data_IF_207763474631
#
_entry.id   IF_207763474631
#
_cell.length_a   1.000
_cell.length_b   1.000
_cell.length_c   1.000
_cell.angle_alpha   90.00
_cell.angle_beta   90.00
_cell.angle_gamma   90.00
#
_symmetry.space_group_name_H-M   'P 1'
#
loop_
_entity.id
_entity.type
_entity.pdbx_description
1 polymer ?
#
# COMPACT_ATOMS: atom_id res chain seq x y z
N UNK A 1 27.13 -9.47 28.08
CA UNK A 1 25.51 -9.39 26.93
C UNK A 1 24.67 -8.33 28.48
N UNK A 2 24.55 -7.30 28.67
CA UNK A 2 23.82 -6.34 29.24
C UNK A 2 22.85 -6.31 28.68
N UNK A 3 21.80 -5.55 30.28
CA UNK A 3 20.77 -5.59 29.85
C UNK A 3 20.06 -4.75 28.25
N UNK A 4 20.98 -3.86 27.93
CA UNK A 4 21.29 -3.00 26.76
C UNK A 4 21.15 -3.77 25.42
N UNK A 5 21.77 -4.73 25.60
CA UNK A 5 22.32 -6.01 23.99
C UNK A 5 20.66 -6.54 24.21
N UNK A 6 19.83 -6.76 24.65
CA UNK A 6 18.49 -7.84 24.99
C UNK A 6 17.25 -6.61 24.91
N UNK A 7 17.50 -5.56 24.88
CA UNK A 7 16.26 -4.50 24.49
C UNK A 7 15.77 -4.86 22.99
N UNK A 8 16.35 -5.66 22.41
CA UNK A 8 15.69 -5.59 20.55
C UNK A 8 15.09 -7.32 20.51
N UNK A 9 15.61 -8.13 21.69
CA UNK A 9 14.70 -9.55 21.39
C UNK A 9 13.65 -9.70 21.85
N UNK A 10 13.02 -9.92 20.94
CA UNK A 10 11.23 -10.24 21.18
C UNK A 10 11.23 -11.18 22.55
N UNK A 11 12.08 -11.85 22.80
CA UNK A 11 11.90 -13.19 23.84
C UNK A 11 12.26 -12.23 25.41
N UNK A 12 12.79 -10.93 25.44
CA UNK A 12 13.11 -10.08 26.66
C UNK A 12 12.26 -10.29 27.55
N UNK A 13 10.99 -9.92 27.00
CA UNK A 13 9.82 -9.92 28.16
C UNK A 13 8.94 -11.25 28.71
N UNK A 14 10.03 -12.84 28.49
CA UNK A 14 9.69 -13.67 29.23
C UNK A 14 11.42 -14.09 30.26
N UNK A 15 11.95 -13.28 30.33
CA UNK A 15 12.92 -13.73 31.38
C UNK A 15 13.02 -12.76 32.16
N UNK A 16 13.41 -13.20 33.57
CA UNK A 16 14.22 -12.36 34.72
C UNK A 16 15.73 -11.99 35.18
N UNK A 17 15.63 -11.00 35.12
CA UNK A 17 17.06 -10.42 35.59
C UNK A 17 17.66 -10.15 36.53
N UNK A 18 18.46 -10.41 37.29
CA UNK A 18 18.92 -10.60 38.83
C UNK A 18 19.93 -9.46 38.88
N UNK A 19 19.73 -8.38 39.21
CA UNK A 19 20.95 -7.12 39.46
C UNK A 19 21.82 -7.37 40.08
N UNK A 20 22.32 -8.24 40.49
CA UNK A 20 23.62 -8.66 41.24
C UNK A 20 24.40 -9.52 40.20
N UNK A 21 25.78 -8.69 40.10
CA UNK A 21 27.68 -9.15 39.12
C UNK A 21 27.10 -10.36 38.69
N UNK A 22 26.33 -11.23 38.65
CA UNK A 22 25.95 -12.63 37.98
C UNK A 22 24.92 -12.50 36.98
N UNK A 23 24.60 -11.64 36.12
CA UNK A 23 23.10 -12.23 35.09
C UNK A 23 23.14 -13.53 34.89
N UNK A 24 22.31 -13.69 35.37
CA UNK A 24 21.36 -15.44 35.45
C UNK A 24 20.31 -14.82 34.71
N UNK A 25 20.44 -15.58 33.85
CA UNK A 25 18.69 -15.35 33.09
C UNK A 25 17.98 -16.91 32.91
N UNK A 26 16.63 -17.11 33.59
CA UNK A 26 15.93 -17.68 33.90
C UNK A 26 14.51 -17.57 32.98
N UNK A 27 13.75 -18.00 32.40
CA UNK A 27 12.44 -18.46 31.46
C UNK A 27 11.53 -18.56 32.92
N UNK A 28 10.80 -17.19 32.85
CA UNK A 28 9.66 -17.30 34.09
C UNK A 28 8.70 -17.99 33.42
N UNK A 29 7.99 -18.94 33.50
CA UNK A 29 7.12 -19.64 32.77
C UNK A 29 5.33 -19.08 33.46
N UNK A 30 5.60 -18.28 34.17
CA UNK A 30 4.37 -17.61 34.39
C UNK A 30 4.01 -17.16 33.43
N UNK A 31 4.78 -15.91 33.37
CA UNK A 31 4.91 -14.88 31.98
C UNK A 31 4.89 -15.66 30.40
N UNK A 32 4.84 -16.69 30.21
CA UNK A 32 4.67 -17.54 29.32
C UNK A 32 3.01 -17.93 29.60
N UNK A 33 2.55 -18.37 30.42
CA UNK A 33 1.68 -19.01 30.55
C UNK A 33 0.28 -18.11 30.63
N UNK A 34 0.88 -16.56 30.90
CA UNK A 34 0.09 -15.27 31.11
C UNK A 34 -0.39 -14.72 29.23
N UNK A 35 1.16 -14.80 28.52
CA UNK A 35 0.92 -14.49 27.33
C UNK A 35 0.04 -15.38 26.38
N UNK A 36 0.65 -16.60 26.70
CA UNK A 36 -0.50 -17.73 26.11
C UNK A 36 -2.38 -17.42 26.15
N UNK A 37 -2.82 -16.86 26.97
CA UNK A 37 -4.09 -16.52 27.56
C UNK A 37 -4.32 -15.32 26.47
N UNK A 38 -3.35 -14.61 25.51
CA UNK A 38 -3.58 -13.55 25.09
C UNK A 38 -3.46 -13.90 23.34
N UNK A 39 -2.80 -15.68 23.00
CA UNK A 39 -2.86 -15.73 21.39
C UNK A 39 -3.75 -16.19 20.65
N UNK A 40 -3.67 -15.12 19.83
CA UNK A 40 -5.25 -15.08 18.55
C UNK A 40 -5.87 -14.50 18.93
N UNK A 41 -5.95 -13.55 19.91
CA UNK A 41 -6.45 -11.73 20.48
C UNK A 41 -6.29 -11.05 19.68
N UNK A 42 -6.75 -10.27 18.70
CA UNK A 42 -6.09 -9.10 18.40
C UNK A 42 -7.20 -7.79 18.91
N UNK A 43 -6.62 -7.03 20.22
CA UNK A 43 -6.92 -5.91 19.97
C UNK A 43 -7.30 -4.49 19.69
N UNK A 44 -8.19 -3.87 19.66
CA UNK A 44 -7.78 -2.00 18.51
C UNK A 44 -7.89 -1.19 20.08
N UNK A 45 -7.00 -0.37 20.13
CA UNK A 45 -6.79 1.14 20.55
C UNK A 45 -7.44 2.17 19.98
N UNK A 46 -8.51 3.12 20.16
CA UNK A 46 -8.76 3.96 20.14
C UNK A 46 -8.76 5.23 20.56
N UNK A 47 -8.60 6.75 20.29
CA UNK A 47 -9.12 7.70 21.36
C UNK A 47 -10.16 7.88 20.69
N UNK A 48 -10.89 7.28 20.16
CA UNK A 48 -12.41 8.01 20.05
C UNK A 48 -13.52 6.80 20.24
N UNK A 49 -14.04 7.46 21.80
CA UNK A 49 -15.07 6.77 22.46
C UNK A 49 -16.37 6.68 21.78
N UNK A 50 -17.16 7.33 21.18
CA UNK A 50 -18.03 7.43 20.20
C UNK A 50 -18.85 6.41 19.16
N UNK A 51 -17.26 5.55 18.78
CA UNK A 51 -17.23 5.16 17.89
C UNK A 51 -17.62 3.48 17.93
N UNK A 52 -18.33 2.95 17.81
CA UNK A 52 -18.83 1.21 17.73
C UNK A 52 -17.58 0.20 17.49
N UNK A 53 -17.29 -0.80 18.51
CA UNK A 53 -16.30 -1.73 17.90
C UNK A 53 -16.18 -2.02 16.55
N UNK A 54 -17.31 -2.78 16.03
CA UNK A 54 -17.59 -2.75 14.65
C UNK A 54 -16.76 -1.65 13.64
N UNK A 55 -16.95 -0.97 13.82
CA UNK A 55 -16.62 0.54 12.79
C UNK A 55 -15.02 0.85 13.31
N UNK A 56 -14.68 0.59 14.35
CA UNK A 56 -12.97 0.44 14.99
C UNK A 56 -12.75 -0.28 14.08
N UNK A 57 -12.97 -1.58 13.77
CA UNK A 57 -12.99 -3.25 13.06
C UNK A 57 -12.78 -2.06 11.36
N UNK A 58 -13.46 -1.79 10.83
CA UNK A 58 -13.99 -1.67 9.69
C UNK A 58 -12.76 -0.40 9.73
N UNK A 59 -12.70 0.43 10.25
CA UNK A 59 -12.04 1.82 10.01
C UNK A 59 -10.41 1.16 9.66
N UNK A 60 -10.14 0.61 10.89
CA UNK A 60 -8.87 -0.42 10.86
C UNK A 60 -8.69 -0.99 9.56
N UNK A 61 -9.83 -1.80 8.67
CA UNK A 61 -9.17 -2.33 7.51
C UNK A 61 -8.83 -1.82 6.33
N UNK A 62 -9.50 -0.19 6.85
CA UNK A 62 -9.00 0.76 5.60
C UNK A 62 -7.60 1.03 5.35
N UNK A 63 -7.05 0.18 6.44
CA UNK A 63 -5.09 0.45 6.15
C UNK A 63 -4.79 -0.29 4.72
N UNK A 64 -5.61 -1.59 4.98
CA UNK A 64 -5.30 -2.18 3.46
C UNK A 64 -5.04 -1.50 2.21
N UNK A 65 -6.00 -0.40 2.22
CA UNK A 65 -6.18 0.48 0.84
C UNK A 65 -4.48 1.20 0.94
N UNK A 66 -3.95 1.85 1.97
CA UNK A 66 -2.83 2.07 2.17
C UNK A 66 -1.94 1.30 1.80
N UNK A 67 -1.88 -0.32 1.95
CA UNK A 67 -0.82 -1.12 1.72
C UNK A 67 -1.14 -1.13 0.40
N UNK A 68 -2.11 -1.14 0.12
CA UNK A 68 -2.57 -1.82 -1.71
C UNK A 68 -2.24 -0.24 -2.61
N UNK A 69 -1.83 0.91 -2.07
CA UNK A 69 -1.49 2.22 -2.45
C UNK A 69 0.37 2.10 -2.86
N UNK A 70 0.68 1.46 -1.74
CA UNK A 70 2.49 0.76 -1.43
C UNK A 70 2.80 0.13 -2.19
N UNK A 71 1.89 -1.21 -2.76
CA UNK A 71 2.12 -2.15 -3.43
C UNK A 71 2.00 -2.04 -4.98
N UNK A 72 1.21 -1.05 -5.77
CA UNK A 72 0.87 -0.61 -6.52
C UNK A 72 2.07 0.57 -6.83
N UNK A 73 2.32 1.29 -5.96
CA UNK A 73 2.99 2.31 -5.89
C UNK A 73 4.80 1.67 -6.86
N UNK A 74 5.30 0.51 -5.99
CA UNK A 74 6.20 -0.02 -5.84
C UNK A 74 6.57 -1.03 -7.45
N UNK A 75 5.35 -1.68 -7.54
CA UNK A 75 5.30 -3.01 -8.43
C UNK A 75 5.37 -2.43 -9.83
N UNK A 76 4.02 -1.30 -9.97
CA UNK A 76 3.10 -1.07 -11.20
C UNK A 76 3.75 0.22 -11.92
N UNK A 77 3.63 1.42 -10.70
CA UNK A 77 4.31 2.77 -10.73
C UNK A 77 5.64 2.29 -11.40
N UNK A 78 6.73 1.84 -10.74
CA UNK A 78 8.14 1.51 -10.58
C UNK A 78 8.91 2.54 -9.63
N UNK A 79 8.22 3.19 -8.76
CA UNK A 79 8.68 4.35 -8.07
C UNK A 79 9.85 4.07 -7.44
N UNK A 80 10.31 2.61 -7.61
CA UNK A 80 11.89 2.46 -6.94
C UNK A 80 12.18 1.48 -8.28
N UNK A 81 13.34 1.43 -8.69
CA UNK A 81 14.44 2.33 -7.84
C UNK A 81 14.67 3.85 -8.21
N UNK A 82 15.11 5.12 -7.42
CA UNK A 82 14.87 5.78 -7.44
C UNK A 82 16.65 6.80 -7.39
N UNK A 83 16.92 6.45 -8.62
CA UNK A 83 18.29 7.29 -9.36
C UNK A 83 18.50 8.67 -9.11
N UNK A 84 18.19 9.02 -8.54
CA UNK A 84 18.06 10.37 -8.41
C UNK A 84 18.72 10.60 -6.83
N UNK A 85 19.83 11.59 -7.52
CA UNK A 85 20.82 12.04 -6.01
C UNK A 85 20.50 14.04 -5.54
N UNK A 86 20.21 14.31 -6.27
CA UNK A 86 19.63 15.54 -5.87
C UNK A 86 18.25 15.94 -5.24
N UNK A 87 17.73 16.00 -3.75
CA UNK A 87 16.13 15.87 -3.35
C UNK A 87 15.50 16.83 -4.04
N UNK A 88 15.33 17.58 -4.87
CA UNK A 88 14.16 18.10 -5.52
C UNK A 88 13.95 17.16 -6.57
N UNK A 89 14.52 16.64 -7.39
CA UNK A 89 14.61 15.40 -7.81
C UNK A 89 14.17 14.17 -7.41
N UNK A 90 14.12 14.16 -6.42
CA UNK A 90 13.60 12.92 -5.82
C UNK A 90 12.39 13.07 -4.94
N UNK A 91 11.31 14.90 -4.61
CA UNK A 91 10.25 15.05 -4.68
C UNK A 91 9.76 15.04 -5.92
N UNK A 92 10.14 15.47 -6.97
CA UNK A 92 9.22 15.37 -7.86
C UNK A 92 9.03 14.17 -8.38
N UNK A 93 9.81 13.63 -8.53
CA UNK A 93 9.95 12.03 -8.69
C UNK A 93 7.88 10.82 -7.57
N UNK A 94 8.76 11.56 -6.91
CA UNK A 94 7.60 10.69 -5.69
C UNK A 94 5.93 11.49 -6.13
N UNK A 95 6.35 13.05 -6.62
CA UNK A 95 5.15 13.46 -6.42
C UNK A 95 4.49 12.95 -7.67
N UNK A 96 5.24 12.78 -8.74
CA UNK A 96 5.08 12.35 -10.34
C UNK A 96 4.26 11.02 -10.10
N UNK A 97 4.71 10.03 -9.22
CA UNK A 97 4.61 8.83 -9.00
C UNK A 97 3.03 9.27 -8.36
N UNK A 98 2.49 10.01 -7.12
CA UNK A 98 1.45 9.68 -6.44
C UNK A 98 0.78 10.47 -7.28
N UNK A 99 0.68 11.35 -7.97
CA UNK A 99 -0.30 11.81 -8.97
C UNK A 99 -0.64 11.16 -9.84
N UNK A 100 0.37 10.33 -10.72
CA UNK A 100 -0.15 9.03 -11.12
C UNK A 100 -1.34 8.12 -10.53
N UNK A 101 -0.89 7.90 -9.41
CA UNK A 101 -1.45 6.82 -8.39
C UNK A 101 -3.24 7.47 -8.14
N UNK A 102 -3.40 8.48 -7.86
CA UNK A 102 -4.07 9.49 -7.62
C UNK A 102 -5.20 9.19 -9.21
N UNK A 103 -4.73 9.43 -10.33
CA UNK A 103 -5.22 9.34 -11.50
C UNK A 103 -5.68 7.77 -11.56
N UNK A 104 -4.79 6.72 -11.34
CA UNK A 104 -5.38 5.16 -11.51
C UNK A 104 -6.49 4.78 -10.68
N UNK A 105 -6.10 5.38 -9.63
CA UNK A 105 -7.58 5.16 -8.57
C UNK A 105 -8.55 5.85 -8.84
N UNK A 106 -8.63 6.79 -9.33
CA UNK A 106 -9.81 7.36 -9.76
C UNK A 106 -10.72 6.73 -11.02
N UNK A 107 -9.70 6.53 -11.59
CA UNK A 107 -9.90 5.29 -13.19
C UNK A 107 -10.96 4.04 -12.41
N UNK A 108 -10.27 3.49 -11.48
CA UNK A 108 -10.75 2.05 -10.62
C UNK A 108 -11.95 2.48 -10.26
N UNK A 109 -12.21 4.08 -9.49
CA UNK A 109 -13.41 4.32 -8.72
C UNK A 109 -14.54 4.68 -9.41
N UNK A 110 -14.39 4.83 -10.64
CA UNK A 110 -15.82 5.41 -12.19
C UNK A 110 -16.09 4.01 -12.66
N UNK A 111 -14.92 3.13 -12.90
CA UNK A 111 -14.82 1.59 -13.16
C UNK A 111 -16.24 0.74 -11.98
N UNK A 112 -15.85 0.82 -11.25
CA UNK A 112 -16.47 0.27 -9.57
C UNK A 112 -18.52 1.16 -10.04
N UNK A 113 -18.15 2.55 -9.93
CA UNK A 113 -19.67 3.29 -9.87
C UNK A 113 -20.09 2.51 -11.32
N UNK A 114 -19.67 2.28 -12.06
CA UNK A 114 -20.70 1.53 -13.61
C UNK A 114 -20.59 0.35 -13.35
N UNK A 115 -20.43 -0.28 -12.72
CA UNK A 115 -20.43 -1.74 -12.11
C UNK A 115 -19.73 -2.59 -13.17
N UNK A 116 -18.80 -2.36 -13.69
CA UNK A 116 -17.97 -3.16 -14.77
C UNK A 116 -16.88 -3.55 -13.49
N UNK A 117 -17.10 -4.73 -13.58
CA UNK A 117 -16.22 -5.83 -12.80
C UNK A 117 -14.97 -6.58 -13.50
N UNK A 118 -13.82 -5.83 -13.14
CA UNK A 118 -12.44 -5.96 -14.04
C UNK A 118 -11.35 -6.04 -13.12
N UNK A 119 -10.31 -7.20 -13.56
CA UNK A 119 -8.93 -7.18 -12.89
C UNK A 119 -8.10 -6.22 -13.29
N UNK A 120 -8.54 -5.15 -12.77
CA UNK A 120 -7.72 -3.77 -12.96
C UNK A 120 -5.73 -4.32 -12.88
N UNK A 121 -5.34 -3.91 -13.62
CA UNK A 121 -3.50 -3.92 -13.98
C UNK A 121 -3.45 -2.87 -14.69
N UNK A 122 -1.98 -1.96 -14.54
CA UNK A 122 -1.64 -1.39 -15.16
C UNK A 122 -1.34 -1.69 -16.74
N UNK A 123 -1.09 -2.76 -16.83
CA UNK A 123 -0.73 -3.64 -18.19
C UNK A 123 -2.41 -2.87 -19.22
N UNK A 124 -3.04 -3.08 -18.23
CA UNK A 124 -4.58 -3.11 -19.55
C UNK A 124 -4.98 -1.72 -19.75
N UNK A 125 -4.61 -0.90 -18.22
CA UNK A 125 -5.08 0.71 -18.40
C UNK A 125 -4.02 1.18 -19.39
N UNK A 126 -3.08 0.79 -19.61
CA UNK A 126 -1.55 1.60 -20.64
C UNK A 126 -2.42 0.67 -21.95
N UNK A 127 -2.67 -0.71 -22.48
CA UNK A 127 -3.40 -0.85 -23.31
C UNK A 127 -4.68 -0.26 -23.88
N UNK A 128 -5.91 0.28 -22.64
CA UNK A 128 -6.87 1.33 -22.69
C UNK A 128 -5.85 2.37 -23.38
N UNK A 129 -5.42 3.18 -22.68
CA UNK A 129 -5.04 4.35 -23.18
C UNK A 129 -3.86 4.62 -24.39
N UNK A 130 -3.62 2.91 -24.74
CA UNK A 130 -2.98 2.83 -26.29
C UNK A 130 -4.17 3.39 -27.09
N UNK A 131 -5.38 2.60 -26.73
CA UNK A 131 -5.90 2.53 -27.89
C UNK A 131 -7.20 3.47 -27.75
N UNK A 132 -7.22 4.15 -27.22
CA UNK A 132 -7.77 5.51 -26.79
C UNK A 132 -7.48 6.22 -27.73
N UNK A 133 -8.77 6.11 -28.40
CA UNK A 133 -9.27 7.04 -29.77
C UNK A 133 -9.08 9.03 -29.46
N UNK A 134 -10.39 9.06 -29.05
CA UNK A 134 -11.22 10.11 -28.35
C UNK A 134 -10.66 10.61 -26.99
N UNK A 135 -10.87 11.50 -26.99
CA UNK A 135 -10.83 12.04 -24.78
C UNK A 135 -11.74 13.35 -25.40
N UNK A 136 -13.23 13.64 -25.12
CA UNK A 136 -13.92 14.40 -24.58
C UNK A 136 -13.58 15.73 -23.62
N UNK A 137 -13.36 16.64 -23.43
CA UNK A 137 -12.60 17.88 -22.40
C UNK A 137 -13.78 18.85 -22.40
N UNK A 138 -14.47 18.95 -21.69
CA UNK A 138 -15.55 19.78 -21.90
C UNK A 138 -16.47 19.59 -22.90
N UNK A 139 -16.95 20.44 -23.93
CA UNK A 139 -17.71 20.13 -25.03
C UNK A 139 -16.67 19.68 -26.29
N UNK A 140 -15.62 20.00 -26.27
CA UNK A 140 -14.42 19.69 -27.26
C UNK A 140 -14.17 17.98 -27.29
N UNK A 141 -14.58 17.27 -28.44
CA UNK A 141 -13.77 16.24 -28.86
C UNK A 141 -12.45 16.04 -29.33
N UNK A 142 -11.17 15.62 -28.53
CA UNK A 142 -10.06 15.77 -29.33
C UNK A 142 -9.79 14.50 -29.39
N UNK A 143 -9.04 13.97 -30.86
CA UNK A 143 -8.66 12.80 -31.34
C UNK A 143 -7.00 12.76 -31.16
N UNK A 144 -6.67 11.55 -30.13
CA UNK A 144 -5.60 11.16 -29.87
C UNK A 144 -4.82 10.60 -31.10
N UNK A 145 -4.22 11.26 -31.63
CA UNK A 145 -3.33 10.87 -32.94
C UNK A 145 -3.04 9.19 -32.95
N UNK A 146 -3.46 8.06 -33.13
CA UNK A 146 -2.74 7.22 -32.86
C UNK A 146 -1.22 6.75 -33.56
N UNK A 147 -0.89 6.02 -32.56
CA UNK A 147 0.53 5.33 -32.81
C UNK A 147 0.75 4.70 -34.27
N UNK A 148 1.93 4.92 -34.74
CA UNK A 148 2.07 4.29 -35.80
C UNK A 148 2.02 2.73 -36.11
N UNK A 149 1.49 1.53 -35.32
CA UNK A 149 1.46 0.65 -34.64
C UNK A 149 -0.74 0.56 -35.05
N UNK A 150 -1.09 1.17 -34.09
CA UNK A 150 -2.50 1.46 -34.25
C UNK A 150 -3.20 1.86 -35.89
N UNK A 151 -2.70 2.70 -36.61
CA UNK A 151 -2.65 3.54 -37.88
C UNK A 151 -2.87 1.80 -38.67
N UNK A 152 -1.79 1.31 -38.52
CA UNK A 152 -1.44 -0.22 -39.20
C UNK A 152 -2.72 -0.87 -38.33
N UNK A 153 -3.06 -0.93 -37.81
CA UNK A 153 -4.34 -2.17 -37.25
C UNK A 153 -5.54 -1.72 -37.89
N UNK A 154 -6.05 -0.35 -37.66
CA UNK A 154 -7.34 0.56 -38.38
C UNK A 154 -7.76 0.07 -39.31
N UNK A 155 -5.87 0.31 -40.66
CA UNK A 155 -6.13 -0.40 -41.96
C UNK A 155 -6.55 -1.67 -42.36
N UNK A 156 -6.68 -2.82 -41.23
CA UNK A 156 -7.00 -3.68 -41.75
C UNK A 156 -8.87 -4.24 -41.60
N UNK A 157 -9.01 -3.25 -40.59
CA UNK A 157 -10.84 -3.39 -40.41
C UNK A 157 -11.13 -2.45 -41.36
N UNK A 158 -10.82 -1.01 -42.39
CA UNK A 158 -10.98 -1.02 -43.43
C UNK A 158 -11.12 -1.92 -44.61
#
# INVERSE_FOLDING_TARGET
MTKSDLKLSYYAKYLDIDDKCSIKYRLNPNKVIQDEKLDGIKGFATNDFTLKADDVIAHYQNQYAVERAFRISKTDLRIRPIYHRLENRIKAHVLISFVAYAVFMEFERRLKLKGIKFKFSLKLLRKIIEHFLVVKIGDKTIPIKPSKIQQQILKIFD
#
